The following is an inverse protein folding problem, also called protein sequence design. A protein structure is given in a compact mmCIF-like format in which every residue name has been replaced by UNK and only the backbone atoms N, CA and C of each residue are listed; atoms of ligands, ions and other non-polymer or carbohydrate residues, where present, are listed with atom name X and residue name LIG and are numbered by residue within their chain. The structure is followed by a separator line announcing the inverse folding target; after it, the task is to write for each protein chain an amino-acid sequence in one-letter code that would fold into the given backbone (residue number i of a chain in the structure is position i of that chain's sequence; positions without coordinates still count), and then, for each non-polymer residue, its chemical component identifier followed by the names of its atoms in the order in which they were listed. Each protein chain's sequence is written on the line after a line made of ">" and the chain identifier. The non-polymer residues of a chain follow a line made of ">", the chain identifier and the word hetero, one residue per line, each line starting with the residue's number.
data_IF_379572611628
#
_entry.id   IF_379572611628
#
_cell.length_a   1.000
_cell.length_b   1.000
_cell.length_c   1.000
_cell.angle_alpha   90.00
_cell.angle_beta   90.00
_cell.angle_gamma   90.00
#
_symmetry.space_group_name_H-M   'P 1'
#
loop_
_entity.id
_entity.type
_entity.pdbx_description
1 polymer ?
#
# COMPACT_ATOMS: atom_id res chain seq x y z
N UNK A 1 -10.50 -16.64 -9.60
CA UNK A 1 -11.88 -17.71 -9.45
C UNK A 1 -12.97 -17.17 -9.86
N UNK A 2 -13.04 -15.52 -10.35
CA UNK A 2 -14.28 -15.19 -10.39
C UNK A 2 -14.66 -15.11 -12.16
N UNK A 3 -13.44 -14.91 -12.58
CA UNK A 3 -13.75 -14.14 -14.60
C UNK A 3 -14.54 -14.67 -15.05
N UNK A 4 -14.04 -16.46 -15.05
CA UNK A 4 -14.69 -17.35 -16.65
C UNK A 4 -16.41 -17.78 -16.62
N UNK A 5 -16.86 -18.30 -15.03
CA UNK A 5 -17.99 -18.49 -15.23
C UNK A 5 -19.37 -17.50 -15.76
N UNK A 6 -18.94 -16.12 -15.66
CA UNK A 6 -20.10 -15.03 -16.31
C UNK A 6 -19.94 -15.30 -17.99
N UNK A 7 -18.57 -15.35 -18.08
CA UNK A 7 -19.00 -15.85 -19.93
C UNK A 7 -19.60 -17.27 -20.47
N UNK A 8 -19.73 -18.08 -19.79
CA UNK A 8 -20.62 -19.22 -20.11
C UNK A 8 -21.83 -19.36 -19.66
N UNK A 9 -22.33 -17.86 -19.65
CA UNK A 9 -23.77 -17.62 -19.05
C UNK A 9 -24.40 -16.99 -20.83
N UNK A 10 -23.52 -16.26 -21.42
CA UNK A 10 -23.54 -15.61 -22.32
C UNK A 10 -23.36 -16.84 -23.68
N UNK A 11 -23.27 -17.67 -23.86
CA UNK A 11 -22.84 -18.81 -25.00
C UNK A 11 -23.89 -19.04 -25.49
N UNK A 12 -25.72 -18.91 -25.05
CA UNK A 12 -26.75 -20.01 -25.30
C UNK A 12 -26.97 -21.08 -25.39
N UNK A 13 -26.96 -21.91 -23.92
CA UNK A 13 -27.51 -23.04 -23.97
C UNK A 13 -28.18 -22.76 -22.52
N UNK A 14 -29.27 -22.21 -22.69
CA UNK A 14 -29.94 -21.94 -21.97
C UNK A 14 -31.79 -22.73 -21.34
N UNK A 15 -31.71 -23.87 -21.34
CA UNK A 15 -32.47 -25.02 -20.91
C UNK A 15 -32.18 -25.85 -20.09
N UNK A 16 -31.08 -25.84 -18.96
CA UNK A 16 -31.13 -26.25 -17.85
C UNK A 16 -29.89 -26.00 -16.77
N UNK A 17 -30.22 -25.02 -16.29
CA UNK A 17 -29.32 -24.21 -15.01
C UNK A 17 -30.30 -24.16 -14.10
N UNK A 18 -29.98 -24.73 -12.86
CA UNK A 18 -30.62 -24.64 -11.21
C UNK A 18 -30.62 -23.77 -10.65
N UNK A 19 -30.97 -23.79 -9.36
CA UNK A 19 -30.77 -22.45 -8.70
C UNK A 19 -29.67 -22.19 -7.95
N UNK A 20 -28.83 -23.09 -8.05
CA UNK A 20 -27.39 -22.81 -7.86
C UNK A 20 -26.20 -21.81 -8.45
N UNK A 21 -26.61 -21.66 -10.13
CA UNK A 21 -26.30 -20.98 -10.63
C UNK A 21 -26.81 -19.10 -10.85
N UNK A 22 -28.25 -18.97 -10.17
CA UNK A 22 -28.66 -18.18 -10.00
C UNK A 22 -28.02 -17.21 -8.68
N UNK A 23 -27.46 -18.17 -7.39
CA UNK A 23 -27.07 -17.48 -6.45
C UNK A 23 -25.73 -16.89 -6.96
N UNK A 24 -24.98 -17.67 -7.95
CA UNK A 24 -23.57 -17.81 -8.18
C UNK A 24 -23.42 -16.27 -8.82
N UNK A 25 -24.66 -16.11 -9.78
CA UNK A 25 -24.89 -14.89 -11.02
C UNK A 25 -25.10 -13.84 -9.59
N UNK A 26 -25.50 -13.91 -8.99
CA UNK A 26 -26.21 -13.10 -7.85
C UNK A 26 -24.50 -11.95 -7.31
N UNK A 27 -24.11 -12.79 -6.59
CA UNK A 27 -22.85 -12.76 -5.85
C UNK A 27 -22.04 -12.25 -6.87
N UNK A 28 -21.63 -12.42 -8.17
CA UNK A 28 -21.01 -11.93 -9.17
C UNK A 28 -21.52 -10.48 -9.21
N UNK A 29 -22.57 -10.01 -9.95
CA UNK A 29 -23.16 -9.01 -9.93
C UNK A 29 -23.17 -7.68 -8.62
N UNK A 30 -23.34 -8.58 -7.61
CA UNK A 30 -22.64 -7.99 -6.21
C UNK A 30 -21.07 -7.62 -6.18
N UNK A 31 -20.22 -8.53 -6.55
CA UNK A 31 -18.51 -8.12 -6.80
C UNK A 31 -18.94 -7.23 -7.67
N UNK A 32 -19.31 -7.03 -8.88
CA UNK A 32 -19.19 -6.06 -9.68
C UNK A 32 -19.47 -4.45 -9.46
N UNK A 33 -20.23 -4.71 -8.56
CA UNK A 33 -21.33 -3.83 -8.39
C UNK A 33 -20.27 -2.65 -7.13
N UNK A 34 -19.20 -3.80 -6.30
CA UNK A 34 -18.46 -3.49 -5.46
C UNK A 34 -17.00 -2.89 -6.21
N UNK A 35 -16.58 -3.43 -7.33
CA UNK A 35 -15.68 -2.56 -8.00
C UNK A 35 -15.74 -1.16 -8.32
N UNK A 36 -14.86 -0.49 -8.12
CA UNK A 36 -14.19 0.63 -8.82
C UNK A 36 -14.52 0.80 -10.09
N UNK A 37 -14.95 2.30 -11.03
CA UNK A 37 -14.91 2.62 -11.64
C UNK A 37 -13.74 2.34 -12.85
N UNK A 38 -12.83 2.28 -12.60
CA UNK A 38 -11.36 1.54 -12.86
C UNK A 38 -11.59 0.13 -13.53
N UNK A 39 -11.15 -0.42 -12.04
CA UNK A 39 -11.99 -2.19 -12.33
C UNK A 39 -13.07 -2.44 -13.27
N UNK A 40 -13.88 -1.49 -13.15
CA UNK A 40 -14.96 -2.28 -14.12
C UNK A 40 -14.53 -2.17 -15.35
N UNK A 41 -13.75 -0.67 -15.93
CA UNK A 41 -13.72 -0.71 -17.18
C UNK A 41 -12.58 -1.41 -17.52
N UNK A 42 -11.66 -1.38 -16.42
CA UNK A 42 -11.01 -3.35 -16.93
C UNK A 42 -11.35 -4.36 -17.20
N UNK A 43 -12.50 -4.67 -16.47
CA UNK A 43 -13.31 -6.01 -16.43
C UNK A 43 -13.70 -6.05 -18.04
N UNK A 44 -14.09 -5.33 -18.23
CA UNK A 44 -14.80 -4.68 -19.78
C UNK A 44 -14.00 -5.17 -20.91
N UNK A 45 -13.18 -4.52 -20.99
CA UNK A 45 -12.01 -4.95 -21.86
C UNK A 45 -11.68 -5.93 -21.96
N UNK A 46 -10.92 -7.06 -20.39
CA UNK A 46 -11.00 -8.06 -20.67
C UNK A 46 -11.82 -9.07 -20.85
N UNK A 47 -13.05 -8.80 -20.80
CA UNK A 47 -14.13 -9.41 -21.14
C UNK A 47 -14.43 -9.35 -22.68
N UNK A 48 -13.86 -8.24 -23.75
CA UNK A 48 -14.07 -7.83 -24.92
C UNK A 48 -12.74 -8.87 -25.63
N UNK A 49 -11.70 -8.55 -24.73
CA UNK A 49 -10.16 -9.82 -25.61
C UNK A 49 -10.87 -11.19 -25.55
N UNK A 50 -11.09 -11.57 -24.15
CA UNK A 50 -11.96 -12.73 -24.32
C UNK A 50 -12.75 -12.95 -25.04
N UNK A 51 -14.02 -12.27 -25.59
CA UNK A 51 -14.58 -12.52 -26.54
C UNK A 51 -14.26 -12.80 -27.91
N UNK A 52 -12.87 -11.96 -27.80
CA UNK A 52 -12.52 -12.08 -29.62
C UNK A 52 -11.04 -12.67 -29.66
N UNK A 53 -11.23 -13.76 -28.15
CA UNK A 53 -10.49 -15.27 -28.85
C UNK A 53 -11.04 -16.25 -29.66
N UNK A 54 -10.06 -16.84 -30.02
CA UNK A 54 -10.83 -18.21 -30.76
C UNK A 54 -11.04 -18.96 -29.95
N UNK A 55 -11.85 -19.71 -30.88
CA UNK A 55 -12.79 -21.46 -29.72
C UNK A 55 -11.69 -22.30 -29.02
N UNK A 56 -10.53 -22.13 -29.63
CA UNK A 56 -9.44 -23.21 -29.25
C UNK A 56 -8.54 -22.63 -28.06
N UNK A 57 -8.40 -21.21 -27.99
CA UNK A 57 -7.75 -20.54 -26.90
C UNK A 57 -9.24 -20.20 -26.28
N UNK A 58 -10.76 -20.05 -26.27
CA UNK A 58 -11.33 -20.50 -25.11
C UNK A 58 -11.50 -21.12 -24.31
N UNK A 59 -11.08 -22.55 -24.90
CA UNK A 59 -11.11 -24.10 -24.45
C UNK A 59 -9.76 -24.11 -23.68
N UNK A 60 -9.04 -23.21 -24.04
CA UNK A 60 -7.76 -23.46 -23.01
C UNK A 60 -7.44 -22.72 -22.10
N UNK A 61 -8.61 -21.60 -21.89
CA UNK A 61 -8.68 -21.04 -21.11
C UNK A 61 -9.63 -21.75 -19.77
N UNK A 62 -10.60 -21.99 -20.24
CA UNK A 62 -11.60 -23.33 -19.78
C UNK A 62 -10.72 -24.51 -19.21
N UNK A 63 -9.99 -25.23 -19.54
CA UNK A 63 -9.50 -26.28 -19.26
C UNK A 63 -8.76 -25.50 -18.10
N UNK A 64 -7.63 -24.64 -17.98
CA UNK A 64 -7.10 -23.74 -16.89
C UNK A 64 -8.23 -23.34 -15.17
N UNK A 65 -9.15 -23.46 -16.03
CA UNK A 65 -10.50 -22.79 -15.21
C UNK A 65 -10.46 -24.22 -14.11
N UNK A 66 -10.88 -24.84 -14.90
CA UNK A 66 -11.41 -26.39 -14.31
C UNK A 66 -10.17 -27.07 -13.60
N UNK A 67 -9.00 -26.94 -14.44
CA UNK A 67 -7.67 -27.45 -13.45
C UNK A 67 -7.32 -26.71 -12.14
N UNK A 68 -7.90 -25.35 -11.90
CA UNK A 68 -7.34 -24.54 -10.79
C UNK A 68 -8.65 -25.05 -9.91
N UNK A 69 -9.93 -25.05 -10.62
CA UNK A 69 -11.31 -25.08 -9.52
C UNK A 69 -11.05 -26.52 -8.96
N UNK A 70 -10.52 -27.51 -9.20
CA UNK A 70 -9.77 -29.19 -9.08
C UNK A 70 -9.27 -29.04 -8.18
N UNK A 71 -8.38 -28.20 -8.60
CA UNK A 71 -6.48 -28.27 -7.29
C UNK A 71 -7.31 -27.36 -5.64
N UNK A 72 -8.35 -26.14 -6.32
CA UNK A 72 -8.49 -25.67 -5.06
C UNK A 72 -9.57 -26.92 -4.32
N UNK A 73 -10.43 -27.66 -4.75
CA UNK A 73 -11.04 -28.72 -3.84
C UNK A 73 -10.10 -29.68 -3.14
N UNK A 74 -8.93 -29.98 -3.99
CA UNK A 74 -7.95 -30.76 -3.65
C UNK A 74 -6.69 -30.22 -2.57
N UNK A 75 -6.72 -28.89 -2.10
CA UNK A 75 -5.97 -27.95 -1.01
C UNK A 75 -5.39 -27.27 -1.76
N UNK A 76 -5.10 -26.97 -3.43
CA UNK A 76 -4.98 -24.86 -3.31
C UNK A 76 -3.60 -25.28 -4.05
N UNK A 77 -3.17 -26.43 -4.26
CA UNK A 77 -1.52 -26.41 -4.28
C UNK A 77 -1.10 -25.51 -5.71
N UNK A 78 -1.54 -25.61 -6.64
CA UNK A 78 -1.38 -25.28 -7.94
C UNK A 78 -1.99 -23.55 -7.68
N UNK A 79 -2.61 -23.33 -6.97
CA UNK A 79 -3.45 -21.74 -6.99
C UNK A 79 -2.21 -21.43 -5.76
N UNK A 80 -1.62 -22.15 -5.03
CA UNK A 80 -1.13 -21.19 -3.99
C UNK A 80 0.51 -21.33 -4.84
N UNK A 81 1.15 -21.93 -5.81
CA UNK A 81 2.09 -21.77 -6.53
C UNK A 81 2.06 -20.76 -7.41
N UNK A 82 0.71 -20.60 -8.25
CA UNK A 82 0.48 -19.63 -8.93
C UNK A 82 0.51 -17.93 -8.54
N UNK A 83 0.18 -18.17 -6.81
CA UNK A 83 0.10 -16.87 -5.95
C UNK A 83 1.50 -16.53 -5.66
N UNK A 84 1.96 -17.73 -5.44
CA UNK A 84 4.09 -17.05 -4.82
C UNK A 84 4.62 -16.59 -6.24
N UNK A 85 4.35 -17.18 -7.43
CA UNK A 85 4.86 -16.79 -8.36
C UNK A 85 4.37 -15.49 -8.93
N UNK A 86 3.19 -14.89 -8.83
CA UNK A 86 2.59 -13.61 -9.60
C UNK A 86 3.61 -12.53 -8.15
N UNK A 87 3.31 -13.28 -6.93
CA UNK A 87 4.29 -12.77 -6.08
C UNK A 87 5.93 -12.01 -5.92
N UNK A 88 6.61 -13.16 -6.52
CA UNK A 88 7.50 -13.21 -6.82
C UNK A 88 7.59 -12.18 -8.42
N UNK A 89 6.91 -12.43 -9.17
CA UNK A 89 7.45 -11.70 -10.43
C UNK A 89 7.50 -10.20 -10.35
N UNK A 90 6.35 -9.84 -8.64
CA UNK A 90 5.95 -8.60 -8.52
C UNK A 90 7.47 -7.88 -8.00
N UNK A 91 8.64 -8.64 -7.58
CA UNK A 91 9.68 -8.32 -6.77
C UNK A 91 10.69 -8.07 -8.04
N UNK A 92 10.67 -8.45 -9.34
CA UNK A 92 11.18 -8.45 -10.40
C UNK A 92 11.36 -6.96 -10.93
N UNK A 93 12.62 -5.88 -11.48
CA UNK A 93 12.68 -4.85 -12.09
C UNK A 93 11.36 -5.06 -13.45
N UNK A 94 11.49 -3.93 -13.74
CA UNK A 94 10.18 -3.66 -14.82
C UNK A 94 10.87 -4.38 -16.26
N UNK A 95 12.35 -4.20 -16.70
CA UNK A 95 13.32 -4.88 -17.66
C UNK A 95 13.36 -6.46 -17.60
N UNK A 96 13.77 -6.90 -16.45
CA UNK A 96 13.16 -8.50 -16.15
C UNK A 96 11.70 -8.90 -16.53
N UNK A 97 10.67 -8.22 -16.17
CA UNK A 97 9.94 -8.92 -16.31
C UNK A 97 9.11 -8.68 -17.66
N UNK A 98 9.80 -7.90 -18.84
CA UNK A 98 9.71 -7.59 -19.73
C UNK A 98 10.61 -9.16 -20.54
N UNK A 99 11.67 -9.21 -20.21
CA UNK A 99 12.35 -10.28 -20.86
C UNK A 99 11.73 -11.23 -20.00
N UNK A 100 10.87 -11.89 -19.12
CA UNK A 100 10.15 -13.03 -19.15
C UNK A 100 9.13 -13.37 -19.94
N UNK A 101 8.29 -12.04 -20.21
CA UNK A 101 7.15 -11.71 -21.04
C UNK A 101 7.68 -12.26 -22.11
N UNK A 102 8.63 -11.55 -22.80
CA UNK A 102 9.07 -11.86 -24.35
C UNK A 102 9.22 -13.37 -24.52
N UNK A 103 9.87 -14.18 -23.85
CA UNK A 103 10.18 -15.47 -23.61
C UNK A 103 9.26 -16.05 -23.70
N UNK A 104 8.84 -17.36 -25.02
CA UNK A 104 7.89 -17.92 -25.15
C UNK A 104 8.35 -19.61 -25.29
N UNK A 105 9.87 -19.82 -25.27
CA UNK A 105 10.65 -21.15 -24.76
C UNK A 105 9.98 -21.71 -23.20
N UNK A 106 9.35 -22.33 -22.94
CA UNK A 106 9.48 -22.74 -21.67
C UNK A 106 10.67 -22.77 -20.41
N UNK A 107 11.94 -23.30 -21.52
CA UNK A 107 13.00 -23.60 -21.43
C UNK A 107 13.75 -22.63 -20.70
N UNK A 108 14.13 -21.76 -21.63
CA UNK A 108 14.90 -20.38 -21.79
C UNK A 108 14.01 -19.41 -20.67
N UNK A 109 12.91 -19.51 -20.37
CA UNK A 109 11.87 -18.72 -19.36
C UNK A 109 12.34 -19.24 -18.14
N UNK A 110 12.35 -20.76 -17.64
CA UNK A 110 12.89 -21.16 -16.59
C UNK A 110 14.15 -20.72 -16.00
N UNK A 111 15.49 -20.92 -17.13
CA UNK A 111 16.55 -20.54 -17.08
C UNK A 111 16.34 -18.89 -16.32
N UNK A 112 15.40 -17.64 -17.08
CA UNK A 112 15.30 -16.54 -16.71
C UNK A 112 14.99 -16.81 -15.33
N UNK A 113 14.03 -17.14 -14.63
CA UNK A 113 13.38 -17.42 -13.67
C UNK A 113 14.23 -18.02 -12.75
N UNK A 114 14.79 -18.83 -12.80
CA UNK A 114 16.01 -19.70 -11.87
C UNK A 114 17.64 -18.03 -11.74
N UNK A 115 18.03 -17.56 -12.93
CA UNK A 115 18.94 -17.10 -12.69
C UNK A 115 18.58 -15.39 -11.78
N UNK A 116 17.59 -15.29 -11.70
CA UNK A 116 16.62 -14.10 -10.70
C UNK A 116 16.47 -14.57 -10.00
N UNK A 117 16.00 -15.53 -9.63
CA UNK A 117 15.58 -16.18 -7.89
C UNK A 117 17.29 -16.24 -7.27
N UNK A 118 18.32 -16.70 -8.23
CA UNK A 118 19.93 -17.06 -7.41
C UNK A 118 20.02 -15.52 -7.23
N UNK A 119 20.49 -14.39 -7.95
CA UNK A 119 20.80 -13.38 -7.64
C UNK A 119 19.95 -12.47 -7.15
N UNK A 120 18.97 -12.57 -6.05
CA UNK A 120 17.85 -12.44 -5.29
C UNK A 120 18.28 -12.83 -4.23
N UNK A 121 18.72 -14.23 -3.93
CA UNK A 121 19.26 -15.03 -3.01
C UNK A 121 20.54 -14.65 -2.08
N UNK A 122 21.23 -14.18 -3.39
CA UNK A 122 22.62 -13.93 -2.75
C UNK A 122 22.68 -12.52 -1.39
N UNK A 123 23.71 -12.96 -0.45
CA UNK A 123 23.10 -11.93 0.36
C UNK A 123 23.69 -10.58 0.03
N UNK A 124 23.14 -9.54 0.65
CA UNK A 124 23.68 -8.11 0.19
C UNK A 124 24.44 -7.74 0.54
N UNK A 125 25.44 -8.73 1.29
CA UNK A 125 26.85 -8.49 2.12
C UNK A 125 28.14 -8.69 0.82
N UNK A 126 27.62 -9.36 0.08
CA UNK A 126 28.64 -9.95 -1.40
C UNK A 126 29.00 -8.90 -2.48
N UNK A 127 28.00 -7.68 -2.28
CA UNK A 127 28.14 -6.53 -3.04
C UNK A 127 28.71 -5.67 -2.78
N UNK A 128 30.45 -5.62 -2.31
CA UNK A 128 31.15 -4.43 -2.68
C UNK A 128 31.02 -3.97 -4.13
N UNK A 129 31.01 -2.93 -4.54
CA UNK A 129 31.65 -3.02 -5.99
C UNK A 129 32.61 -2.40 -5.94
N UNK A 130 34.07 -2.97 -7.20
CA UNK A 130 35.18 -2.96 -6.99
C UNK A 130 35.27 -1.30 -7.12
N UNK A 131 35.80 -0.30 -6.26
CA UNK A 131 36.37 0.87 -6.81
C UNK A 131 37.10 0.91 -8.14
N UNK A 132 36.71 1.79 -9.27
CA UNK A 132 37.53 1.77 -10.33
C UNK A 132 37.34 1.50 -11.82
N UNK A 133 36.29 2.36 -12.38
CA UNK A 133 36.94 2.68 -13.62
C UNK A 133 35.64 3.98 -14.23
N UNK A 134 35.52 4.73 -14.07
CA UNK A 134 34.22 5.54 -15.14
C UNK A 134 34.99 5.82 -16.60
N UNK A 135 33.90 4.96 -17.34
CA UNK A 135 34.30 5.71 -18.84
C UNK A 135 32.97 7.02 -18.83
N UNK A 136 32.73 7.53 -19.85
CA UNK A 136 32.23 8.87 -20.07
C UNK A 136 30.63 9.09 -20.30
N UNK A 137 30.19 9.93 -19.84
CA UNK A 137 28.39 10.46 -19.97
C UNK A 137 27.83 10.08 -21.58
N UNK A 138 26.75 9.10 -21.39
CA UNK A 138 25.71 9.21 -22.06
C UNK A 138 24.46 9.63 -21.16
N UNK A 139 23.87 11.23 -21.29
CA UNK A 139 23.07 11.46 -20.43
C UNK A 139 21.58 10.96 -21.15
N UNK A 140 21.52 9.56 -21.36
CA UNK A 140 19.50 9.16 -21.11
C UNK A 140 18.95 9.47 -19.82
N UNK A 141 17.99 10.46 -19.56
CA UNK A 141 17.73 10.34 -17.81
C UNK A 141 16.87 9.00 -17.72
N UNK A 142 17.67 8.39 -16.99
CA UNK A 142 16.90 7.32 -16.25
C UNK A 142 16.77 7.95 -15.13
N UNK A 143 14.77 7.65 -15.10
CA UNK A 143 14.44 8.43 -13.98
C UNK A 143 14.59 7.39 -13.00
N UNK A 144 15.21 8.13 -11.86
CA UNK A 144 15.50 6.70 -10.65
C UNK A 144 14.53 6.70 -10.23
N UNK A 145 13.33 5.30 -10.50
CA UNK A 145 11.66 4.91 -10.18
C UNK A 145 12.14 4.78 -8.26
N UNK A 146 13.04 5.28 -7.49
CA UNK A 146 13.04 4.90 -6.56
C UNK A 146 11.50 5.82 -5.43
N UNK A 147 10.60 5.70 -5.95
CA UNK A 147 9.33 7.00 -5.34
C UNK A 147 8.83 5.52 -4.25
N UNK A 148 8.56 5.54 -3.04
CA UNK A 148 7.63 5.14 -1.90
C UNK A 148 6.28 5.10 -2.75
N UNK A 149 5.78 3.60 -2.32
CA UNK A 149 4.69 3.05 -2.93
C UNK A 149 3.21 3.98 -2.58
N UNK A 150 2.06 4.43 -2.95
CA UNK A 150 1.42 4.96 -2.45
C UNK A 150 0.48 4.45 -1.77
N UNK A 151 0.51 4.64 -0.19
CA UNK A 151 0.22 3.41 1.00
C UNK A 151 -1.46 3.55 0.55
N UNK A 152 -1.85 2.51 0.98
CA UNK A 152 -3.50 1.54 0.89
C UNK A 152 -4.07 3.15 2.11
N UNK A 153 -5.20 3.19 1.40
CA UNK A 153 -6.24 4.09 2.25
C UNK A 153 -6.21 3.54 3.86
N UNK A 154 -5.82 4.60 4.61
CA UNK A 154 -5.90 4.20 6.06
C UNK A 154 -7.23 4.07 6.44
N UNK A 155 -7.44 2.96 7.12
CA UNK A 155 -8.96 2.55 8.05
C UNK A 155 -9.29 3.92 8.18
N UNK A 156 -10.78 4.24 8.73
CA UNK A 156 -11.14 5.09 9.41
C UNK A 156 -10.63 4.96 11.15
N UNK A 157 -10.59 3.70 11.80
CA UNK A 157 -9.89 3.07 12.54
C UNK A 157 -8.65 3.30 13.13
N UNK A 158 -7.78 3.31 12.13
CA UNK A 158 -6.57 3.59 12.46
C UNK A 158 -5.57 4.24 12.75
N UNK A 159 -6.75 5.81 12.80
CA UNK A 159 -5.97 6.93 12.88
C UNK A 159 -6.96 8.21 14.00
N UNK A 160 -6.55 8.59 14.66
CA UNK A 160 -7.16 9.61 15.46
C UNK A 160 -7.80 11.00 14.21
N UNK A 161 -9.58 11.14 14.69
CA UNK A 161 -10.14 12.15 13.50
C UNK A 161 -9.06 13.62 14.21
N UNK A 162 -9.00 14.14 13.06
CA UNK A 162 -8.68 15.95 13.17
C UNK A 162 -8.62 16.29 14.42
N UNK A 163 -10.27 16.35 15.16
CA UNK A 163 -10.61 16.75 16.41
C UNK A 163 -9.63 16.11 17.37
N UNK A 164 -9.38 15.09 17.78
CA UNK A 164 -8.87 14.30 18.81
C UNK A 164 -7.65 14.40 18.71
N UNK A 165 -6.89 14.46 16.88
CA UNK A 165 -5.46 14.59 17.48
C UNK A 165 -4.98 16.01 17.91
N UNK A 166 -6.29 17.09 17.68
CA UNK A 166 -5.96 18.56 18.18
C UNK A 166 -6.15 18.63 19.80
N UNK A 167 -6.77 17.44 20.26
CA UNK A 167 -6.94 17.73 21.30
C UNK A 167 -6.01 16.96 22.40
N UNK A 168 -5.37 15.84 21.79
CA UNK A 168 -4.10 14.86 22.18
C UNK A 168 -3.00 15.63 22.52
N UNK A 169 -2.71 16.57 21.27
CA UNK A 169 -1.17 17.42 20.73
C UNK A 169 -1.26 18.46 21.89
N UNK A 170 -3.10 18.95 22.03
CA UNK A 170 -2.98 20.27 23.04
C UNK A 170 -2.59 19.45 24.77
N UNK A 171 -3.11 18.18 25.17
CA UNK A 171 -2.40 17.77 26.58
C UNK A 171 -1.02 17.74 26.19
N UNK A 172 -0.33 16.72 25.20
CA UNK A 172 0.82 17.14 25.17
C UNK A 172 1.55 18.40 25.16
N UNK A 173 1.24 19.21 24.94
CA UNK A 173 2.01 20.67 25.09
C UNK A 173 1.59 21.12 26.04
N UNK A 174 0.71 20.86 27.45
CA UNK A 174 0.59 21.10 28.30
C UNK A 174 1.80 20.59 29.53
N UNK A 175 2.21 19.58 28.97
CA UNK A 175 3.18 19.09 29.78
C UNK A 175 4.48 19.59 29.16
N UNK A 176 5.00 20.12 28.29
CA UNK A 176 6.19 20.58 28.38
C UNK A 176 6.06 21.94 29.10
N UNK A 177 7.46 22.14 29.76
CA UNK A 177 7.86 23.05 30.34
C UNK A 177 8.19 24.49 29.93
N UNK A 178 7.51 25.64 30.33
CA UNK A 178 7.17 27.17 29.78
C UNK A 178 9.24 27.44 29.26
N UNK A 179 10.11 26.78 29.86
CA UNK A 179 11.20 27.40 29.57
C UNK A 179 11.87 26.99 28.45
N UNK A 180 11.13 25.55 27.84
CA UNK A 180 12.13 24.73 26.81
C UNK A 180 11.01 25.63 25.49
N UNK A 181 11.72 25.92 24.53
CA UNK A 181 11.34 26.16 22.99
C UNK A 181 9.53 25.63 23.12
N UNK A 182 8.68 26.30 23.64
CA UNK A 182 7.58 26.16 23.65
C UNK A 182 6.57 26.59 21.97
N UNK A 183 6.73 25.70 21.51
CA UNK A 183 5.75 26.28 20.31
C UNK A 183 4.17 26.75 20.05
N UNK A 184 4.02 27.65 19.63
CA UNK A 184 2.94 28.74 20.06
C UNK A 184 1.64 27.86 19.50
N UNK A 185 1.50 27.39 20.21
CA UNK A 185 -0.25 25.78 19.97
C UNK A 185 -1.44 26.89 20.38
N UNK A 186 -1.81 27.98 19.17
CA UNK A 186 -2.83 27.96 19.16
C UNK A 186 -3.79 27.16 18.13
N UNK A 187 -3.03 26.47 17.33
CA UNK A 187 -3.84 25.73 16.10
C UNK A 187 -2.41 25.08 15.89
N UNK A 188 -1.91 23.71 16.30
CA UNK A 188 -0.57 23.24 16.01
C UNK A 188 -0.99 22.69 14.52
N UNK A 189 0.11 22.89 13.22
CA UNK A 189 0.25 22.83 12.27
C UNK A 189 0.92 21.39 11.47
N UNK A 190 0.48 20.71 10.79
CA UNK A 190 1.43 19.82 10.34
C UNK A 190 3.07 19.58 10.80
N UNK A 191 3.65 20.73 10.19
CA UNK A 191 5.16 20.46 10.72
C UNK A 191 5.35 20.79 12.37
N UNK A 192 4.34 21.00 12.99
CA UNK A 192 4.45 21.09 14.72
C UNK A 192 4.41 19.99 15.06
N UNK A 193 3.63 19.24 14.40
CA UNK A 193 3.12 17.85 15.32
C UNK A 193 4.08 16.94 15.90
N UNK A 194 5.32 16.63 14.79
CA UNK A 194 6.16 15.55 15.23
C UNK A 194 7.46 16.88 16.49
N UNK A 195 7.30 17.55 16.18
CA UNK A 195 8.69 18.41 17.24
C UNK A 195 7.75 18.79 18.61
N UNK A 196 6.28 18.46 18.68
CA UNK A 196 5.05 18.02 19.78
C UNK A 196 5.65 16.99 20.70
N UNK A 197 5.71 15.98 19.95
CA UNK A 197 5.79 14.94 20.13
C UNK A 197 7.43 14.51 20.80
N UNK A 198 8.34 14.61 20.22
CA UNK A 198 9.45 14.62 20.51
C UNK A 198 9.99 15.70 22.15
N UNK A 199 9.30 16.90 21.74
CA UNK A 199 9.64 17.41 23.14
C UNK A 199 8.88 16.80 24.28
N UNK A 200 7.76 16.66 23.78
CA UNK A 200 6.82 15.80 24.92
C UNK A 200 7.30 14.48 25.40
N UNK A 201 8.14 13.48 24.73
CA UNK A 201 9.12 12.08 25.20
C UNK A 201 9.96 13.16 26.36
N UNK A 202 10.78 14.42 25.28
CA UNK A 202 12.16 14.81 26.36
C UNK A 202 11.78 15.22 27.69
N UNK A 203 10.67 16.06 27.52
CA UNK A 203 10.04 16.99 29.25
C UNK A 203 9.42 15.56 29.82
N UNK A 204 9.48 14.36 29.50
CA UNK A 204 8.93 12.87 30.51
C UNK A 204 9.86 12.11 31.27
N UNK A 205 11.46 12.96 30.90
CA UNK A 205 12.30 12.42 31.15
C UNK A 205 12.52 10.42 30.82
N UNK A 206 11.72 9.99 30.67
CA UNK A 206 11.74 8.59 29.94
C UNK A 206 12.49 8.19 28.72
N UNK A 207 12.96 6.71 28.97
CA UNK A 207 13.30 6.37 27.70
C UNK A 207 11.73 6.34 26.88
N UNK A 208 12.00 6.30 25.70
CA UNK A 208 11.05 6.33 24.57
C UNK A 208 9.99 4.93 24.84
N UNK A 209 10.69 4.18 25.13
CA UNK A 209 9.90 3.00 25.17
C UNK A 209 9.08 2.68 26.48
N UNK A 210 8.59 3.65 26.93
CA UNK A 210 7.91 3.96 28.58
C UNK A 210 7.03 5.23 28.31
N UNK A 211 7.25 5.56 27.13
CA UNK A 211 6.31 6.71 26.51
C UNK A 211 4.98 6.31 25.99
N UNK A 212 4.21 7.27 26.01
CA UNK A 212 3.52 8.20 27.15
C UNK A 212 2.82 7.09 28.57
N UNK A 213 3.84 8.03 29.78
CA UNK A 213 3.44 7.12 31.17
C UNK A 213 2.07 7.38 31.58
N UNK A 214 1.31 6.62 32.68
CA UNK A 214 0.50 5.97 32.63
C UNK A 214 -0.59 7.32 33.34
N UNK A 215 0.26 8.30 33.54
CA UNK A 215 -1.03 9.51 34.34
C UNK A 215 -1.00 10.29 33.28
N UNK A 216 -0.09 10.66 32.29
CA UNK A 216 -0.26 10.83 30.63
C UNK A 216 -0.96 10.45 29.64
N UNK A 217 -0.94 9.24 29.42
CA UNK A 217 -1.98 7.73 28.65
C UNK A 217 -3.54 8.50 28.93
N UNK A 218 -3.45 8.34 30.71
CA UNK A 218 -4.83 9.39 30.84
C UNK A 218 -5.32 10.00 30.60
N UNK A 219 -4.65 11.41 30.67
CA UNK A 219 -4.85 12.92 30.46
C UNK A 219 -5.69 13.18 28.48
N UNK A 220 -4.25 11.92 27.74
CA UNK A 220 -4.65 12.30 26.41
C UNK A 220 -5.93 11.19 26.49
N UNK A 221 -6.37 10.25 26.55
CA UNK A 221 -7.49 9.12 26.75
C UNK A 221 -8.98 9.84 27.22
N UNK A 222 -8.90 11.22 27.87
CA UNK A 222 -9.99 12.39 28.64
C UNK A 222 -10.39 13.26 27.52
N UNK A 223 -9.03 13.23 26.48
CA UNK A 223 -9.29 14.71 25.38
C UNK A 223 -10.17 13.98 24.41
N UNK A 224 -10.29 12.24 24.61
CA UNK A 224 -10.55 11.99 23.31
C UNK A 224 -12.36 12.05 22.89
N UNK A 225 -12.65 12.21 21.52
CA UNK A 225 -14.15 11.89 21.86
C UNK A 225 -14.58 10.58 21.81
N UNK A 226 -16.15 10.05 22.34
CA UNK A 226 -16.55 8.73 22.99
C UNK A 226 -15.93 8.16 21.80
N UNK A 227 -15.90 7.85 20.31
CA UNK A 227 -15.82 7.08 19.57
C UNK A 227 -14.29 6.41 19.86
N UNK A 228 -13.51 7.64 19.72
CA UNK A 228 -11.74 7.36 20.14
C UNK A 228 -11.40 7.09 21.51
N UNK A 229 -12.17 7.29 22.26
CA UNK A 229 -11.41 7.20 23.72
C UNK A 229 -12.35 5.59 23.65
N UNK A 230 -13.23 5.29 23.40
CA UNK A 230 -13.66 3.60 23.01
C UNK A 230 -12.56 2.82 22.66
N UNK A 231 -12.34 2.81 21.29
CA UNK A 231 -11.33 2.32 21.17
C UNK A 231 -10.01 2.08 21.03
N UNK A 232 -9.51 3.02 22.42
CA UNK A 232 -8.19 3.32 22.81
C UNK A 232 -8.25 2.22 24.16
N UNK A 233 -9.44 2.40 24.66
CA UNK A 233 -10.55 1.45 25.75
C UNK A 233 -10.75 -0.15 25.84
N UNK A 234 -10.71 -0.17 24.27
CA UNK A 234 -10.81 -2.13 24.04
C UNK A 234 -9.68 -2.55 24.40
N UNK A 235 -10.15 -3.84 25.52
CA UNK A 235 -9.19 -4.71 25.71
C UNK A 235 -8.84 -5.86 25.10
N UNK A 236 -9.32 -5.67 23.67
CA UNK A 236 -8.84 -7.03 22.56
C UNK A 236 -7.75 -6.79 22.07
N UNK A 237 -7.05 -5.57 21.96
CA UNK A 237 -5.96 -5.08 21.54
C UNK A 237 -4.97 -4.78 22.80
N UNK A 238 -3.24 -4.61 21.89
CA UNK A 238 -2.37 -4.39 22.44
C UNK A 238 -2.52 -3.89 23.43
N UNK A 239 -1.20 -3.07 24.15
CA UNK A 239 -1.72 -2.42 25.63
C UNK A 239 -1.99 -0.66 25.45
N UNK A 240 -2.86 -0.47 25.88
CA UNK A 240 -3.31 0.71 26.01
C UNK A 240 -2.54 2.17 25.02
N UNK A 241 -1.41 2.12 25.75
CA UNK A 241 -0.14 2.90 25.24
C UNK A 241 -0.20 2.21 23.81
N UNK A 242 -0.21 1.43 23.43
CA UNK A 242 -0.11 0.99 22.22
C UNK A 242 -0.85 1.71 20.83
N UNK A 243 -2.02 1.54 21.47
CA UNK A 243 -3.04 1.64 20.84
C UNK A 243 -3.24 3.32 20.61
N UNK A 244 -2.85 3.83 21.64
CA UNK A 244 -2.47 5.48 21.70
C UNK A 244 -1.77 6.05 20.42
N UNK A 245 -0.31 5.69 20.84
CA UNK A 245 0.72 6.30 20.25
C UNK A 245 0.35 5.94 18.77
N UNK A 246 -0.30 4.24 18.28
CA UNK A 246 -0.38 3.78 17.00
C UNK A 246 -1.22 4.86 16.37
N UNK A 247 -2.48 5.51 17.00
CA UNK A 247 -3.42 6.16 16.47
C UNK A 247 -2.96 7.39 16.24
N UNK A 248 -2.40 8.19 17.16
CA UNK A 248 -1.69 9.77 17.29
C UNK A 248 -0.62 9.46 15.98
N UNK A 249 0.42 8.43 15.95
CA UNK A 249 1.42 8.48 14.51
C UNK A 249 0.26 8.53 13.32
N UNK A 250 -0.42 7.66 12.88
CA UNK A 250 -1.03 7.48 12.16
C UNK A 250 -1.89 8.46 11.99
N UNK A 251 -2.37 9.38 12.78
CA UNK A 251 -3.40 10.85 11.93
C UNK A 251 -2.38 11.93 11.97
N UNK A 252 -0.97 11.61 12.12
CA UNK A 252 -0.25 12.81 11.51
C UNK A 252 0.11 12.50 10.12
N UNK A 253 0.39 10.92 9.46
CA UNK A 253 0.33 10.47 8.25
C UNK A 253 -0.84 10.83 7.82
N UNK A 254 -1.83 10.80 8.31
CA UNK A 254 -3.80 10.76 7.60
C UNK A 254 -3.81 12.53 7.37
N UNK A 255 -3.08 13.51 7.86
CA UNK A 255 -3.55 14.60 8.19
C UNK A 255 -1.94 15.15 7.09
N UNK A 256 -0.83 14.44 7.21
CA UNK A 256 0.17 14.81 6.02
C UNK A 256 -0.83 14.25 4.70
N UNK A 257 -1.32 13.38 4.34
CA UNK A 257 -1.80 13.14 2.88
C UNK A 257 -2.95 13.87 2.78
N UNK A 258 -4.09 14.22 4.01
CA UNK A 258 -4.98 14.82 3.59
C UNK A 258 -4.58 16.79 3.19
N UNK A 259 -3.77 17.06 3.55
CA UNK A 259 -3.08 18.36 3.47
C UNK A 259 -2.63 18.98 1.69
N UNK A 260 -2.39 17.67 1.88
CA UNK A 260 -1.37 17.69 0.10
C UNK A 260 -2.82 17.62 -0.77
N UNK A 261 -3.86 16.70 -0.50
CA UNK A 261 -5.28 16.59 -1.06
C UNK A 261 -4.93 15.30 -1.98
N UNK A 262 -5.04 14.03 -1.60
CA UNK A 262 -5.05 13.33 -3.06
C UNK A 262 -6.23 13.27 -4.08
N UNK A 263 -5.62 12.75 -5.40
CA UNK A 263 -6.67 12.69 -6.12
C UNK A 263 -7.63 11.67 -5.94
N UNK A 264 -9.12 11.88 -6.15
CA UNK A 264 -10.70 10.97 -6.02
C UNK A 264 -10.24 9.78 -7.36
N UNK A 265 -10.99 8.80 -6.73
CA UNK A 265 -11.03 8.02 -8.75
C UNK A 265 -11.43 8.58 -9.66
N UNK A 266 -12.23 9.62 -9.41
CA UNK A 266 -13.08 10.76 -10.55
C UNK A 266 -11.78 11.72 -10.88
N UNK A 267 -11.34 12.04 -10.02
CA UNK A 267 -10.09 12.87 -10.56
C UNK A 267 -9.14 11.95 -11.31
N UNK A 268 -8.26 10.77 -10.82
CA UNK A 268 -7.82 10.35 -11.81
C UNK A 268 -8.38 9.46 -13.21
N UNK A 269 -9.83 9.62 -13.21
CA UNK A 269 -10.02 9.11 -14.38
C UNK A 269 -10.26 9.97 -15.06
N UNK A 270 -10.53 10.84 -15.05
CA UNK A 270 -11.00 12.73 -15.69
C UNK A 270 -9.18 12.48 -16.47
N UNK A 271 -8.28 12.60 -15.30
CA UNK A 271 -6.84 12.91 -15.99
C UNK A 271 -6.42 11.46 -17.17
N UNK A 272 -6.76 10.31 -16.83
CA UNK A 272 -6.67 9.26 -17.49
C UNK A 272 -7.18 9.73 -19.16
N UNK A 273 -8.49 10.20 -18.93
CA UNK A 273 -9.49 10.55 -20.05
C UNK A 273 -8.52 11.13 -20.89
N UNK A 274 -7.86 12.73 -20.14
CA UNK A 274 -7.15 13.46 -20.84
C UNK A 274 -5.99 13.49 -21.39
N UNK A 275 -5.51 11.81 -21.15
CA UNK A 275 -4.24 11.81 -22.27
C UNK A 275 -4.08 10.96 -23.60
N UNK A 276 -3.24 11.02 -24.21
CA UNK A 276 -3.29 11.17 -25.42
C UNK A 276 -3.31 9.10 -25.52
N UNK A 277 -4.06 8.59 -26.89
CA UNK A 277 -4.84 7.30 -26.47
C UNK A 277 -3.71 6.68 -26.63
N UNK A 278 -2.61 6.30 -26.71
CA UNK A 278 -1.30 6.03 -27.08
C UNK A 278 -0.89 5.70 -25.31
N UNK A 279 -0.69 6.95 -24.80
CA UNK A 279 -0.41 6.87 -23.08
C UNK A 279 -1.49 5.95 -22.25
N UNK A 280 -2.50 6.28 -22.64
CA UNK A 280 -3.80 5.52 -22.07
C UNK A 280 -3.66 4.23 -22.38
N UNK A 281 -3.80 3.57 -22.98
CA UNK A 281 -3.36 2.11 -23.44
C UNK A 281 -2.16 1.60 -22.55
N UNK A 282 -1.11 2.35 -22.95
CA UNK A 282 0.64 2.35 -21.76
C UNK A 282 -0.02 1.81 -20.67
N UNK A 283 -0.80 2.78 -19.52
CA UNK A 283 -0.88 3.02 -18.24
C UNK A 283 -2.05 2.00 -17.96
N UNK A 284 -3.35 1.41 -18.90
CA UNK A 284 -3.97 0.67 -18.74
C UNK A 284 -3.36 -0.94 -18.64
N UNK A 285 -2.67 -0.60 -19.55
CA UNK A 285 -1.89 -2.10 -19.42
C UNK A 285 -0.90 -2.09 -17.93
N UNK A 286 -0.50 -1.93 -16.84
CA UNK A 286 -0.08 -1.38 -15.57
C UNK A 286 -0.36 -2.34 -14.95
N UNK A 287 0.01 -2.65 -13.90
CA UNK A 287 -0.43 -3.27 -12.65
C UNK A 287 -1.36 -2.54 -12.15
N UNK A 288 -2.38 -2.64 -11.35
CA UNK A 288 -3.43 -1.88 -10.82
C UNK A 288 -3.17 -0.24 -9.85
N UNK A 289 -1.52 -1.22 -8.81
CA UNK A 289 -0.69 -0.65 -7.95
C UNK A 289 0.25 0.57 -8.68
N UNK A 290 0.35 0.32 -9.45
CA UNK A 290 1.71 0.64 -10.90
C UNK A 290 1.01 2.32 -11.65
N UNK A 291 -0.14 1.70 -12.03
CA UNK A 291 -1.27 2.48 -12.47
C UNK A 291 -1.70 3.59 -11.82
N UNK A 292 -1.71 3.48 -10.88
CA UNK A 292 -2.39 4.13 -9.38
C UNK A 292 -1.46 5.15 -9.11
N UNK A 293 -0.28 4.80 -8.85
CA UNK A 293 0.92 5.56 -8.42
C UNK A 293 1.64 6.32 -9.79
N UNK A 294 1.41 6.26 -10.86
CA UNK A 294 1.16 6.73 -11.89
C UNK A 294 0.13 8.29 -11.98
N UNK A 295 -0.98 7.70 -11.74
CA UNK A 295 -2.00 8.59 -12.01
C UNK A 295 -1.83 9.80 -10.66
N UNK A 296 -1.59 9.00 -9.58
CA UNK A 296 -1.76 10.29 -8.46
C UNK A 296 -0.53 11.19 -8.79
N UNK A 297 0.61 10.27 -9.15
CA UNK A 297 2.30 11.35 -9.60
C UNK A 297 1.59 12.73 -10.61
N UNK A 298 0.71 11.80 -11.94
CA UNK A 298 0.66 12.57 -12.78
C UNK A 298 -0.34 14.09 -12.54
N UNK A 299 -1.54 13.86 -11.47
CA UNK A 299 -2.60 14.44 -11.23
C UNK A 299 -1.59 15.56 -10.11
N UNK A 300 -0.68 15.31 -9.54
CA UNK A 300 0.09 16.23 -8.33
C UNK A 300 1.11 17.15 -9.59
N UNK A 301 1.60 16.69 -10.45
CA UNK A 301 2.40 17.13 -11.63
C UNK A 301 1.33 18.45 -12.12
N UNK A 302 0.17 17.80 -12.26
CA UNK A 302 -0.99 19.09 -13.06
C UNK A 302 -1.53 19.66 -12.09
N UNK A 303 -0.92 19.76 -11.14
CA UNK A 303 -1.69 20.91 -10.10
C UNK A 303 -0.55 21.90 -9.69
N UNK A 304 0.55 21.93 -10.51
CA UNK A 304 1.84 22.45 -9.98
C UNK A 304 2.40 22.75 -8.77
N UNK A 305 3.46 23.94 -8.65
CA UNK A 305 3.24 24.56 -7.65
C UNK A 305 3.82 23.99 -6.28
N UNK A 306 3.57 24.48 -5.08
CA UNK A 306 3.68 23.75 -3.93
C UNK A 306 2.59 22.70 -3.49
N UNK A 307 1.54 22.46 -4.15
CA UNK A 307 1.59 20.77 -4.13
C UNK A 307 2.64 19.86 -4.68
N UNK A 308 3.49 19.93 -5.43
CA UNK A 308 3.82 18.94 -5.62
C UNK A 308 5.15 18.92 -4.85
N UNK A 309 5.45 19.98 -3.92
CA UNK A 309 6.46 19.99 -2.90
C UNK A 309 6.01 19.38 -2.00
N UNK A 310 4.96 19.73 -1.17
CA UNK A 310 4.45 19.15 -0.24
C UNK A 310 4.10 17.39 -0.10
N UNK A 311 3.27 17.21 -1.29
CA UNK A 311 4.01 16.53 -1.73
C UNK A 311 4.93 15.24 -1.91
N UNK A 312 6.33 15.95 -2.16
CA UNK A 312 7.61 15.23 -1.69
C UNK A 312 7.85 14.99 -0.61
N UNK A 313 7.09 15.93 0.72
CA UNK A 313 7.85 15.74 1.86
C UNK A 313 6.79 14.77 2.81
N UNK A 314 5.75 14.41 2.28
CA UNK A 314 5.47 12.95 2.82
C UNK A 314 6.06 11.92 2.74
N UNK A 315 7.04 11.69 2.07
CA UNK A 315 8.29 10.13 2.87
C UNK A 315 8.86 10.73 3.43
N UNK A 316 9.05 11.93 3.76
CA UNK A 316 9.54 12.47 5.15
C UNK A 316 9.00 12.16 5.66
N UNK A 317 7.87 12.60 6.19
CA UNK A 317 6.77 12.26 7.31
C UNK A 317 6.64 10.85 7.73
N UNK A 318 6.46 10.23 6.51
CA UNK A 318 6.39 9.03 6.84
C UNK A 318 7.66 8.58 8.13
N UNK A 319 8.71 8.65 6.63
CA UNK A 319 9.65 7.94 7.42
C UNK A 319 10.12 8.28 9.20
N UNK A 320 10.11 9.97 9.47
CA UNK A 320 9.89 10.22 10.92
C UNK A 320 8.88 9.76 11.65
N UNK A 321 7.41 9.58 11.09
CA UNK A 321 6.85 8.67 11.86
C UNK A 321 7.30 7.22 11.96
N UNK A 322 7.85 6.17 11.42
CA UNK A 322 8.42 4.83 11.20
C UNK A 322 9.72 4.57 12.05
N UNK A 323 10.43 6.10 12.14
CA UNK A 323 11.69 6.43 12.95
C UNK A 323 10.91 6.23 14.68
N UNK A 324 9.97 6.88 14.93
CA UNK A 324 9.43 7.02 15.96
C UNK A 324 8.86 5.59 16.00
N UNK A 325 8.06 4.67 15.36
CA UNK A 325 7.64 3.42 15.89
C UNK A 325 9.14 2.85 16.15
N UNK A 326 9.38 2.86 15.70
CA UNK A 326 11.18 1.97 15.94
C UNK A 326 11.20 2.13 17.29
N UNK A 327 12.13 3.58 17.62
CA UNK A 327 12.42 4.40 19.13
C UNK A 327 11.28 3.82 20.68
N UNK A 328 10.09 3.99 19.87
CA UNK A 328 8.66 3.92 21.04
C UNK A 328 8.59 1.97 21.24
N UNK A 329 9.15 0.92 20.32
CA UNK A 329 9.22 -0.55 20.36
C UNK A 329 7.57 -0.66 19.69
N UNK A 330 7.05 0.06 19.14
CA UNK A 330 5.51 -0.39 18.66
C UNK A 330 5.43 -1.16 17.16
N UNK A 331 5.26 -1.68 16.98
CA UNK A 331 4.90 -2.07 15.38
C UNK A 331 3.50 -1.34 14.89
N UNK A 332 4.31 -0.69 13.61
CA UNK A 332 3.91 -0.23 13.10
C UNK A 332 2.56 -0.85 12.15
N UNK A 333 1.03 -0.71 12.02
CA UNK A 333 -0.01 -1.44 11.16
C UNK A 333 0.31 -2.03 9.93
N UNK A 334 0.33 -3.23 9.54
CA UNK A 334 0.52 -3.87 8.30
C UNK A 334 0.78 -3.14 7.41
N UNK A 335 -0.35 -2.28 7.03
CA UNK A 335 -0.54 -1.49 5.78
C UNK A 335 0.38 -0.48 5.79
N UNK A 336 1.22 -0.05 6.74
CA UNK A 336 1.61 1.36 6.58
C UNK A 336 3.11 0.93 6.51
N UNK A 337 3.68 -0.26 6.33
CA UNK A 337 5.24 -0.92 5.91
C UNK A 337 4.78 -0.43 4.47
N UNK A 338 6.05 0.37 3.82
CA UNK A 338 5.89 0.38 2.76
C UNK A 338 6.70 -1.18 1.72
N UNK A 339 5.42 -1.07 1.08
CA UNK A 339 6.30 -3.54 0.58
C UNK A 339 7.21 -3.08 0.11
N UNK A 340 7.81 -3.71 1.01
CA UNK A 340 9.43 -3.71 0.63
C UNK A 340 10.53 -4.09 2.40
N UNK A 341 9.70 -3.38 3.16
CA UNK A 341 10.29 -3.69 4.07
C UNK A 341 10.03 -4.34 5.08
N UNK A 342 10.56 -5.96 5.45
CA UNK A 342 10.14 -6.78 6.21
C UNK A 342 10.37 -6.62 7.73
N UNK A 343 9.67 -6.64 8.64
CA UNK A 343 9.96 -6.29 9.68
C UNK A 343 10.95 -6.93 10.48
N UNK A 344 12.25 -6.12 10.91
CA UNK A 344 13.14 -7.18 11.05
C UNK A 344 13.40 -8.33 12.11
N UNK A 345 13.08 -9.77 11.57
CA UNK A 345 13.33 -10.99 12.05
C UNK A 345 14.84 -10.78 12.81
N UNK A 346 15.12 -9.87 13.32
CA UNK A 346 16.10 -10.05 14.14
C UNK A 346 15.93 -10.44 15.50
N UNK A 347 16.12 -11.67 16.11
CA UNK A 347 15.75 -11.92 17.75
C UNK A 347 16.41 -10.85 18.41
N UNK A 348 15.32 -10.95 19.52
CA UNK A 348 16.00 -10.06 20.37
C UNK A 348 16.91 -10.63 21.62
N UNK A 349 18.40 -10.11 21.33
CA UNK A 349 19.47 -11.28 22.33
C UNK A 349 18.92 -11.03 23.41
N UNK A 350 18.49 -12.11 24.70
CA UNK A 350 18.32 -11.80 26.05
C UNK A 350 19.86 -10.94 26.21
N UNK A 351 19.74 -9.45 26.96
CA UNK A 351 20.85 -9.51 27.71
C UNK A 351 20.40 -9.62 29.04
N UNK A 352 21.15 -10.29 29.66
CA UNK A 352 21.20 -11.18 31.35
C UNK A 352 22.28 -9.75 31.75
#
# INVERSE_FOLDING_TARGET
>A
MTFLTVLLLASGDSSSLFAQDQKLVQARIEHLRQMSEIERARFHRNLEAFQQLSPAEKHQYQQLHQQLAADQARGGTLTRLMQTYAAWVHTLTPTQRDELQKETVLSQKLALIRRWKDEQDLPSDAHEPPVGTTPPAQTTPTADESHPPIGPSLNKRDAFPLKDLRSVLAVLVSQIPQDSSKPEFKEPRLPDYLPIIHASIQASGNSYRDWPQETLLNEMSKSLGKESAAQVNRSDLKSKREVMVRMLLMAIVKQAREAVGFPTDEDKMRLLQEMVPEEQNRILNFPADRMNVYLVRRWMESKGGDTLNDFRKIPEYNRQVDELFQRLDIIPPQKFLLKGRKPNDRPLKPRG
#
